data_IF_405449852112
#
_entry.id   IF_405449852112
#
_cell.length_a   1.000
_cell.length_b   1.000
_cell.length_c   1.000
_cell.angle_alpha   90.00
_cell.angle_beta   90.00
_cell.angle_gamma   90.00
#
_symmetry.space_group_name_H-M   'P 1'
#
loop_
_entity.id
_entity.type
_entity.pdbx_description
1 polymer ?
#
# COMPACT_ATOMS: atom_id res chain seq x y z
N UNK A 1 35.49 -19.61 19.74
CA UNK A 1 34.23 -19.83 18.94
C UNK A 1 33.52 -18.39 19.10
N UNK A 2 33.57 -17.97 18.00
CA UNK A 2 32.96 -16.57 17.75
C UNK A 2 31.71 -16.31 17.04
N UNK A 3 30.40 -16.22 17.43
CA UNK A 3 29.29 -16.60 16.56
C UNK A 3 29.15 -15.11 16.14
N UNK A 4 29.03 -14.91 14.61
CA UNK A 4 29.25 -14.12 13.42
C UNK A 4 27.74 -13.70 13.85
N UNK A 5 27.11 -12.64 14.59
CA UNK A 5 25.84 -12.58 14.36
C UNK A 5 25.81 -12.09 12.87
N UNK A 6 25.36 -12.42 12.23
CA UNK A 6 24.47 -12.24 10.75
C UNK A 6 23.24 -11.07 11.22
N UNK A 7 23.52 -10.29 11.99
CA UNK A 7 22.73 -8.79 10.97
C UNK A 7 22.73 -8.37 9.62
N UNK A 8 21.75 -9.24 9.08
CA UNK A 8 21.92 -8.51 8.09
C UNK A 8 21.41 -7.06 7.76
N UNK A 9 22.52 -6.05 7.68
CA UNK A 9 21.97 -5.04 7.21
C UNK A 9 20.68 -4.80 6.24
N UNK A 10 19.50 -4.58 6.38
CA UNK A 10 18.06 -4.67 5.28
C UNK A 10 18.79 -3.35 4.73
N UNK A 11 19.69 -3.32 3.52
CA UNK A 11 19.92 -2.26 2.39
C UNK A 11 18.54 -2.01 1.77
N UNK A 12 18.00 -0.74 2.08
CA UNK A 12 16.77 -0.27 1.70
C UNK A 12 16.44 -0.20 0.32
N UNK A 13 17.17 -0.24 -0.39
CA UNK A 13 16.96 -0.63 -1.97
C UNK A 13 16.53 -2.57 -2.36
N UNK A 14 17.21 -2.85 -1.45
CA UNK A 14 17.81 -4.78 -1.50
C UNK A 14 15.97 -5.60 -0.54
N UNK A 15 15.65 -4.27 0.47
CA UNK A 15 14.27 -4.60 0.33
C UNK A 15 13.02 -4.47 -0.48
N UNK A 16 13.38 -3.67 -1.35
CA UNK A 16 12.02 -3.29 -2.02
C UNK A 16 12.16 -4.48 -3.15
N UNK A 17 13.60 -4.27 -3.81
CA UNK A 17 13.47 -5.22 -4.84
C UNK A 17 13.39 -6.68 -4.34
N UNK A 18 13.98 -6.97 -3.34
CA UNK A 18 13.36 -8.57 -3.23
C UNK A 18 11.88 -8.43 -2.78
N UNK A 19 10.98 -7.86 -2.32
CA UNK A 19 9.37 -7.84 -2.56
C UNK A 19 9.05 -8.04 -3.73
N UNK A 20 9.49 -7.20 -5.08
CA UNK A 20 9.23 -7.21 -6.58
C UNK A 20 9.22 -9.07 -6.72
N UNK A 21 10.81 -8.64 -6.47
CA UNK A 21 11.46 -10.68 -6.82
C UNK A 21 10.94 -11.68 -6.11
N UNK A 22 10.01 -11.76 -4.65
CA UNK A 22 8.95 -12.02 -4.15
C UNK A 22 7.83 -11.99 -5.11
N UNK A 23 7.13 -11.30 -5.37
CA UNK A 23 5.85 -11.30 -6.00
C UNK A 23 6.29 -11.93 -7.36
N UNK A 24 7.31 -11.81 -8.07
CA UNK A 24 7.30 -12.31 -9.43
C UNK A 24 7.81 -14.00 -9.14
N UNK A 25 8.46 -14.18 -8.22
CA UNK A 25 8.66 -15.59 -8.27
C UNK A 25 7.13 -16.53 -7.22
N UNK A 26 6.24 -15.61 -6.81
CA UNK A 26 5.12 -16.24 -6.31
C UNK A 26 4.18 -16.56 -7.66
N UNK A 27 4.36 -15.54 -8.34
CA UNK A 27 3.60 -15.76 -9.51
C UNK A 27 3.98 -16.76 -10.77
N UNK A 28 5.29 -16.74 -10.48
CA UNK A 28 5.90 -17.96 -11.73
C UNK A 28 6.35 -19.44 -10.86
N UNK A 29 5.92 -19.43 -9.49
CA UNK A 29 6.63 -20.67 -8.27
C UNK A 29 5.50 -21.84 -8.92
N UNK A 30 6.46 -22.47 -9.50
CA UNK A 30 6.13 -24.34 -10.10
C UNK A 30 5.77 -24.95 -8.54
N UNK A 31 6.66 -24.76 -7.50
CA UNK A 31 6.64 -25.44 -6.52
C UNK A 31 6.30 -25.15 -4.92
N UNK A 32 5.25 -25.63 -3.77
CA UNK A 32 5.26 -24.93 -2.28
C UNK A 32 6.04 -23.78 -1.94
N UNK A 33 7.00 -24.61 -2.28
CA UNK A 33 8.36 -24.14 -1.73
C UNK A 33 8.44 -22.93 -1.85
N UNK A 34 8.78 -22.60 -3.32
CA UNK A 34 9.14 -21.39 -4.14
C UNK A 34 7.80 -20.10 -3.53
N UNK A 35 6.69 -20.61 -3.39
CA UNK A 35 5.88 -19.90 -2.91
C UNK A 35 5.93 -19.47 -1.36
N UNK A 36 6.18 -20.55 -0.34
CA UNK A 36 6.53 -19.70 0.76
C UNK A 36 7.26 -18.68 1.05
N UNK A 37 8.34 -19.44 0.33
CA UNK A 37 9.59 -18.69 0.46
C UNK A 37 9.37 -16.79 0.36
N UNK A 38 8.41 -16.84 -0.80
CA UNK A 38 8.06 -15.56 -1.27
C UNK A 38 7.23 -15.23 -0.15
N UNK A 39 6.12 -15.49 -0.28
CA UNK A 39 5.46 -15.17 1.45
C UNK A 39 6.01 -14.82 2.33
N UNK A 40 7.54 -15.22 3.27
CA UNK A 40 8.03 -15.32 3.86
C UNK A 40 8.78 -13.66 3.90
N UNK A 41 9.62 -13.83 2.41
CA UNK A 41 9.77 -12.18 2.24
C UNK A 41 8.60 -11.16 2.46
N UNK A 42 7.47 -11.05 1.75
CA UNK A 42 6.21 -10.37 1.93
C UNK A 42 5.59 -10.23 3.51
N UNK A 43 5.82 -11.46 4.22
CA UNK A 43 5.67 -11.24 5.40
C UNK A 43 6.44 -10.32 6.50
N UNK A 44 7.90 -10.50 6.55
CA UNK A 44 8.91 -9.77 7.20
C UNK A 44 8.81 -8.31 6.16
N UNK A 45 8.69 -7.77 4.88
CA UNK A 45 8.16 -6.42 4.79
C UNK A 45 7.63 -5.95 5.41
N UNK A 46 6.13 -6.42 6.00
CA UNK A 46 4.60 -5.82 6.14
C UNK A 46 5.52 -5.47 7.67
N UNK A 47 6.22 -6.57 9.12
CA UNK A 47 6.86 -6.61 9.87
C UNK A 47 7.91 -5.33 10.12
N UNK A 48 8.57 -4.66 8.89
CA UNK A 48 9.58 -3.52 8.90
C UNK A 48 9.01 -2.28 9.73
N UNK A 49 10.00 -1.84 10.54
CA UNK A 49 9.44 -0.23 10.34
C UNK A 49 9.39 0.61 9.76
N UNK A 50 10.02 0.15 8.40
CA UNK A 50 9.84 1.19 6.97
C UNK A 50 8.45 0.62 6.68
N UNK A 51 7.97 -0.51 6.93
CA UNK A 51 7.09 -0.38 5.69
C UNK A 51 6.22 0.18 5.29
N UNK A 52 5.78 1.13 5.98
CA UNK A 52 4.98 2.48 5.57
C UNK A 52 5.43 3.37 4.38
N UNK A 53 6.75 3.53 4.58
CA UNK A 53 7.82 4.60 3.71
C UNK A 53 7.91 3.44 2.23
N UNK A 54 8.18 2.34 2.54
CA UNK A 54 8.29 1.40 1.21
C UNK A 54 7.18 0.71 0.80
N UNK A 55 5.99 1.27 1.41
CA UNK A 55 5.19 0.72 0.43
C UNK A 55 4.59 2.17 -0.30
N UNK A 56 4.81 3.10 0.14
CA UNK A 56 4.78 4.51 -0.70
C UNK A 56 5.34 4.41 -1.97
N UNK A 57 6.73 4.02 -1.46
CA UNK A 57 7.83 4.00 -2.99
C UNK A 57 7.35 3.00 -4.01
N UNK A 58 6.73 1.92 -3.11
CA UNK A 58 6.77 0.38 -4.30
C UNK A 58 5.24 0.85 -4.91
N UNK A 59 4.53 1.55 -3.97
CA UNK A 59 2.75 1.94 -5.33
C UNK A 59 3.55 3.13 -5.82
N UNK A 60 4.29 3.48 -5.85
CA UNK A 60 4.78 5.01 -6.81
C UNK A 60 5.88 4.89 -7.93
N UNK A 61 6.71 3.74 -7.76
CA UNK A 61 7.76 3.43 -8.64
C UNK A 61 8.05 1.90 -8.93
N UNK A 62 6.82 0.98 -8.42
CA UNK A 62 7.45 0.04 -8.95
C UNK A 62 6.56 -0.07 -10.43
N UNK A 63 6.60 -1.19 -10.98
CA UNK A 63 6.64 -1.63 -12.33
C UNK A 63 5.94 -3.24 -12.27
N UNK A 64 5.93 -3.51 -10.99
CA UNK A 64 5.70 -5.17 -10.62
C UNK A 64 3.73 -4.55 -10.07
N UNK A 65 2.78 -5.13 -10.51
CA UNK A 65 1.60 -4.90 -10.18
C UNK A 65 1.01 -5.71 -8.36
N UNK A 66 1.78 -6.78 -8.61
CA UNK A 66 1.17 -7.64 -7.34
C UNK A 66 2.07 -7.18 -5.82
N UNK A 67 3.10 -6.06 -6.64
CA UNK A 67 3.85 -5.60 -5.02
C UNK A 67 3.56 -3.97 -5.34
N UNK A 68 2.84 -3.54 -6.05
CA UNK A 68 1.65 -2.26 -5.74
C UNK A 68 0.71 -3.05 -4.82
N UNK A 69 0.21 -3.89 -5.68
CA UNK A 69 -1.11 -4.11 -4.13
C UNK A 69 -0.48 -4.77 -3.34
N UNK A 70 0.47 -5.63 -3.05
CA UNK A 70 0.88 -5.31 -1.33
C UNK A 70 1.09 -4.40 -0.84
N UNK A 71 1.51 -3.39 -1.09
CA UNK A 71 2.14 -2.09 -1.09
C UNK A 71 0.74 -1.06 -0.41
N UNK A 72 -0.19 -1.41 -1.07
CA UNK A 72 -1.55 -0.94 -0.78
C UNK A 72 -2.58 -1.26 0.51
N UNK A 73 -2.30 -2.93 0.46
CA UNK A 73 -2.72 -4.04 1.18
C UNK A 73 -2.30 -3.52 2.49
N UNK A 74 -0.72 -3.61 3.07
CA UNK A 74 -0.08 -3.17 4.12
C UNK A 74 -0.13 -1.76 4.64
N UNK A 75 0.03 -0.32 3.42
CA UNK A 75 -0.84 0.33 4.04
C UNK A 75 -2.04 0.72 4.60
N UNK A 76 -2.86 -0.07 3.99
CA UNK A 76 -4.19 0.16 4.90
C UNK A 76 -4.04 -1.19 6.44
N UNK A 77 -3.31 -2.02 6.16
CA UNK A 77 -3.38 -2.82 7.48
C UNK A 77 -2.20 -1.79 8.80
N UNK A 78 -1.40 -1.21 8.06
CA UNK A 78 -0.91 0.19 9.07
C UNK A 78 -1.69 0.57 9.64
N UNK A 79 -2.05 1.67 8.88
CA UNK A 79 -2.89 2.77 9.10
C UNK A 79 -4.21 2.43 10.01
N UNK A 80 -4.71 0.97 9.82
CA UNK A 80 -5.69 0.59 10.85
C UNK A 80 -5.30 0.50 12.64
N UNK A 81 -3.57 0.47 12.62
CA UNK A 81 -3.00 0.36 13.92
C UNK A 81 -4.03 1.43 15.06
N UNK A 82 -3.87 0.94 15.75
CA UNK A 82 -4.65 1.75 16.99
C UNK A 82 -3.44 3.22 17.68
N UNK A 83 -2.14 2.44 17.29
CA UNK A 83 -0.91 3.19 17.36
C UNK A 83 -1.13 4.74 16.65
N UNK A 84 -1.74 4.73 15.35
CA UNK A 84 -1.72 5.75 14.51
C UNK A 84 -3.19 6.19 14.79
N UNK A 85 -2.43 8.18 14.44
CA UNK A 85 -3.08 9.23 15.16
C UNK A 85 -4.00 9.07 13.80
N UNK A 86 -5.48 10.21 13.75
CA UNK A 86 -6.47 10.64 12.61
C UNK A 86 -5.54 11.07 11.83
N UNK A 87 -4.52 12.12 12.29
CA UNK A 87 -3.72 12.62 11.21
C UNK A 87 -2.79 11.79 10.17
N UNK A 88 -2.61 11.14 11.17
CA UNK A 88 -1.37 10.48 10.35
C UNK A 88 -2.40 9.68 9.24
N UNK A 89 -3.29 9.24 9.12
CA UNK A 89 -4.20 8.30 8.65
C UNK A 89 -5.18 9.24 8.00
N UNK A 90 -5.44 10.44 8.21
CA UNK A 90 -5.67 11.50 6.62
C UNK A 90 -4.63 11.71 5.87
N UNK A 91 -3.57 11.60 6.36
CA UNK A 91 -2.24 11.75 5.22
C UNK A 91 -2.20 10.67 4.77
N UNK A 92 -2.16 9.74 4.71
CA UNK A 92 -2.45 8.40 4.24
C UNK A 92 -3.34 8.38 3.29
N UNK A 93 -4.59 8.99 3.47
CA UNK A 93 -5.55 8.84 2.98
C UNK A 93 -5.71 9.62 1.43
N UNK A 94 -5.16 10.72 2.07
CA UNK A 94 -4.54 12.59 1.01
C UNK A 94 -3.74 11.87 -0.12
N UNK A 95 -2.49 11.02 0.54
CA UNK A 95 -1.62 10.55 -0.52
C UNK A 95 -2.29 9.31 -1.33
N UNK A 96 -2.97 8.43 -0.71
CA UNK A 96 -3.50 7.15 -1.67
C UNK A 96 -4.49 8.17 -3.22
N UNK A 97 -5.10 9.01 -2.22
CA UNK A 97 -6.59 9.95 -3.38
C UNK A 97 -5.73 10.74 -4.18
N UNK A 98 -4.41 11.03 -3.86
CA UNK A 98 -3.79 11.98 -5.24
C UNK A 98 -3.19 10.86 -6.04
N UNK A 99 -2.88 9.58 -5.75
CA UNK A 99 -2.38 8.46 -6.26
C UNK A 99 -3.27 7.92 -7.45
N UNK A 100 -4.17 7.94 -6.77
CA UNK A 100 -5.59 7.69 -7.66
C UNK A 100 -5.69 8.44 -8.67
N UNK A 101 -5.52 9.69 -8.47
CA UNK A 101 -6.55 10.27 -9.58
C UNK A 101 -4.73 10.92 -10.47
N UNK A 102 -3.70 10.56 -10.52
CA UNK A 102 -2.70 10.66 -10.94
C UNK A 102 -2.02 9.84 -12.18
N UNK A 103 -2.15 8.72 -11.19
CA UNK A 103 -1.32 7.17 -12.07
C UNK A 103 -1.94 7.17 -13.52
N UNK A 104 -1.33 7.02 -14.59
CA UNK A 104 -2.17 6.91 -15.95
C UNK A 104 -2.53 6.01 -16.40
N UNK A 105 -2.43 4.67 -15.74
CA UNK A 105 -2.89 3.63 -15.77
C UNK A 105 -2.38 2.37 -14.90
N UNK A 106 -3.28 2.01 -14.04
CA UNK A 106 -3.00 1.29 -13.25
C UNK A 106 -4.22 -0.04 -13.34
N UNK A 107 -3.26 -1.21 -13.18
CA UNK A 107 -4.20 -2.51 -13.36
C UNK A 107 -5.45 -2.35 -12.45
N UNK A 108 -6.36 -3.08 -12.94
CA UNK A 108 -8.19 -3.31 -12.97
C UNK A 108 -7.81 -3.51 -10.94
N UNK A 109 -7.28 -4.95 -10.80
CA UNK A 109 -7.23 -5.22 -9.10
C UNK A 109 -5.98 -4.73 -8.24
N UNK A 110 -5.77 -3.64 -8.48
CA UNK A 110 -4.84 -2.87 -7.73
C UNK A 110 -5.59 -1.31 -7.62
N UNK A 111 -6.23 -1.00 -8.79
CA UNK A 111 -6.92 0.10 -8.41
C UNK A 111 -7.77 -0.11 -7.59
N UNK A 112 -8.47 -1.27 -7.37
CA UNK A 112 -9.96 -2.08 -6.45
C UNK A 112 -9.48 -2.00 -5.33
N UNK A 113 -8.37 -2.47 -5.29
CA UNK A 113 -7.40 -2.02 -4.05
C UNK A 113 -7.29 -1.42 -3.27
N UNK A 114 -6.95 -0.16 -3.89
CA UNK A 114 -6.64 1.21 -3.60
C UNK A 114 -7.82 1.77 -3.50
N UNK A 115 -9.23 1.67 -4.43
CA UNK A 115 -10.35 2.35 -4.05
C UNK A 115 -10.52 1.62 -2.67
N UNK A 116 -10.64 0.48 -2.46
CA UNK A 116 -11.32 -0.43 -1.00
C UNK A 116 -10.46 0.32 0.50
N UNK A 117 -9.05 0.64 0.03
CA UNK A 117 -8.34 0.47 1.01
C UNK A 117 -8.69 2.72 1.31
N UNK A 118 -9.06 3.48 0.64
CA UNK A 118 -9.31 4.69 0.93
C UNK A 118 -10.72 4.65 1.67
N UNK A 119 -11.70 3.84 1.03
CA UNK A 119 -13.16 4.06 1.92
C UNK A 119 -12.94 3.19 3.31
N UNK A 120 -12.10 2.30 3.61
CA UNK A 120 -11.96 1.45 5.02
C UNK A 120 -11.49 2.26 5.48
N UNK A 121 -10.23 3.51 5.25
CA UNK A 121 -9.49 4.54 6.07
C UNK A 121 -10.43 5.86 6.14
N UNK A 122 -11.39 5.92 5.08
CA UNK A 122 -12.12 6.97 5.17
C UNK A 122 -13.35 6.99 6.87
N UNK A 123 -13.31 5.69 6.23
CA UNK A 123 -14.86 4.83 7.45
C UNK A 123 -14.53 4.93 8.72
N UNK A 124 -12.74 4.79 8.62
CA UNK A 124 -12.60 4.81 10.42
C UNK A 124 -12.08 5.94 10.58
N UNK A 125 -11.70 7.06 9.77
CA UNK A 125 -11.50 8.17 10.18
C UNK A 125 -12.97 9.17 10.62
N UNK A 126 -14.08 8.71 10.06
CA UNK A 126 -15.34 9.16 9.79
C UNK A 126 -15.92 9.76 11.16
N UNK A 127 -15.93 9.37 12.61
CA UNK A 127 -16.70 9.56 13.51
C UNK A 127 -15.91 10.42 13.99
N UNK A 128 -14.65 10.50 13.66
CA UNK A 128 -13.31 11.28 14.39
C UNK A 128 -13.15 12.32 13.34
N UNK A 129 -13.71 12.49 12.54
CA UNK A 129 -13.53 13.60 11.86
C UNK A 129 -14.57 14.97 11.91
N UNK A 130 -14.37 15.95 11.77
CA UNK A 130 -15.64 17.28 11.82
C UNK A 130 -16.09 17.09 10.69
N UNK A 131 -17.86 17.46 11.31
CA UNK A 131 -18.60 17.78 9.87
C UNK A 131 -18.12 18.17 8.64
N UNK A 132 -17.74 19.21 8.42
CA UNK A 132 -16.58 20.12 7.94
C UNK A 132 -15.71 19.38 6.67
N UNK A 133 -15.00 18.46 7.20
CA UNK A 133 -13.84 17.28 6.81
C UNK A 133 -15.14 16.65 5.84
N UNK A 134 -15.79 15.68 6.89
CA UNK A 134 -16.82 14.89 5.77
C UNK A 134 -16.87 15.37 4.90
N UNK A 135 -17.86 16.56 4.44
CA UNK A 135 -18.31 17.30 3.37
C UNK A 135 -17.42 17.35 2.63
N UNK A 136 -16.06 17.72 2.84
CA UNK A 136 -14.78 17.89 2.01
C UNK A 136 -14.37 16.76 1.20
N UNK A 137 -14.48 15.72 1.85
CA UNK A 137 -14.46 14.26 1.38
C UNK A 137 -15.45 13.79 0.42
N UNK A 138 -16.81 13.71 0.89
CA UNK A 138 -17.92 13.75 -0.11
C UNK A 138 -17.82 14.41 -1.37
N UNK A 139 -17.21 15.73 -1.29
CA UNK A 139 -17.09 16.45 -2.24
C UNK A 139 -15.98 16.12 -3.15
N UNK A 140 -14.84 15.65 -2.61
CA UNK A 140 -13.65 15.07 -3.55
C UNK A 140 -13.79 13.74 -3.96
N UNK A 141 -14.83 13.10 -3.47
CA UNK A 141 -14.98 12.07 -3.95
C UNK A 141 -16.35 12.30 -5.60
N UNK A 142 -16.97 13.26 -4.91
CA UNK A 142 -18.34 13.35 -5.87
C UNK A 142 -17.09 14.02 -7.47
N UNK A 143 -16.48 14.59 -6.85
CA UNK A 143 -15.34 15.42 -8.38
C UNK A 143 -14.36 14.36 -8.94
N UNK A 144 -14.41 13.17 -8.46
CA UNK A 144 -13.56 12.74 -8.46
C UNK A 144 -14.76 11.38 -10.11
N UNK A 145 -15.65 11.28 -9.27
CA UNK A 145 -16.49 10.10 -9.82
C UNK A 145 -17.35 11.29 -11.18
N UNK A 146 -17.25 11.99 -11.08
CA UNK A 146 -17.75 12.91 -12.40
C UNK A 146 -16.64 13.28 -13.36
N UNK A 147 -15.23 12.74 -12.75
CA UNK A 147 -14.60 13.18 -13.94
C UNK A 147 -14.06 12.31 -14.78
N UNK A 148 -14.55 10.72 -14.36
CA UNK A 148 -14.28 9.69 -14.85
C UNK A 148 -15.56 9.32 -15.83
N UNK A 149 -16.80 10.11 -15.70
CA UNK A 149 -17.81 10.09 -16.94
C UNK A 149 -17.60 11.19 -18.23
N UNK A 150 -16.70 11.52 -18.48
CA UNK A 150 -16.12 12.09 -19.53
C UNK A 150 -15.08 11.56 -20.75
N UNK A 151 -15.03 10.27 -20.08
CA UNK A 151 -14.33 9.51 -21.55
C UNK A 151 -15.16 9.59 -22.82
N UNK A 152 -15.48 9.89 -23.88
CA UNK A 152 -16.08 9.25 -24.75
C UNK A 152 -15.83 8.17 -25.40
#
# INVERSE_FOLDING_TARGET
>A
MSKRNTEFPFDIAAGMQAVEEACLAFAAGRTTAERQAAESVLHQFKQSPQAHADSIHLLTHSAVPMAQFHAVTTLCELSLLERVSVSQRKETIGFLLHHATSSSSMPSFVASALISTIAILIKRNWLQESPTDRTAILSHITQLASSSSNTP
#
